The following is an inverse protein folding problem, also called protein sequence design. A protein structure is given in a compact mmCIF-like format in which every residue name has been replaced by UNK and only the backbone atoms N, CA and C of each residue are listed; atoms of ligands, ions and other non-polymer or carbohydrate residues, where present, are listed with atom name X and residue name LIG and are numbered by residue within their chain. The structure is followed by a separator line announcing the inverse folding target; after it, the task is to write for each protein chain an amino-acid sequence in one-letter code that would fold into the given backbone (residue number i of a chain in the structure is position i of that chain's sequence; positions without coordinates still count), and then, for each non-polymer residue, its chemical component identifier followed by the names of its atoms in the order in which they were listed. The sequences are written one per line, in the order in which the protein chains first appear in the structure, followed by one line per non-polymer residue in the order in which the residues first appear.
data_IF_262079222164
#
_entry.id   IF_262079222164
#
_cell.length_a   1.000
_cell.length_b   1.000
_cell.length_c   1.000
_cell.angle_alpha   90.00
_cell.angle_beta   90.00
_cell.angle_gamma   90.00
#
_symmetry.space_group_name_H-M   'P 1'
#
loop_
_entity.id
_entity.type
_entity.pdbx_description
1 polymer ?
#
# COMPACT_ATOMS: atom_id res chain seq x y z
N UNK A 1 12.50 -8.08 -12.91
CA UNK A 1 11.36 -6.59 -12.81
C UNK A 1 11.00 -7.14 -11.66
N UNK A 2 11.70 -5.92 -10.75
CA UNK A 2 10.98 -5.99 -9.03
C UNK A 2 9.42 -4.54 -9.33
N UNK A 3 8.65 -5.04 -8.82
CA UNK A 3 7.65 -3.70 -8.01
C UNK A 3 7.88 -3.62 -6.85
N UNK A 4 8.16 -2.45 -6.66
CA UNK A 4 8.43 -1.90 -5.38
C UNK A 4 6.75 -1.24 -4.36
N UNK A 5 6.13 -1.93 -3.74
CA UNK A 5 5.07 -0.92 -2.67
C UNK A 5 4.99 -0.56 -2.08
N UNK A 6 4.38 0.44 -2.02
CA UNK A 6 5.36 1.97 -0.65
C UNK A 6 3.80 1.94 -0.12
N UNK A 7 3.56 1.90 1.09
CA UNK A 7 2.65 1.99 2.02
C UNK A 7 2.91 2.93 2.69
N UNK A 8 1.76 4.67 2.41
CA UNK A 8 2.53 5.35 3.36
C UNK A 8 0.96 5.47 4.43
N UNK A 9 1.67 6.34 5.50
CA UNK A 9 0.04 6.37 6.78
C UNK A 9 -0.35 7.72 6.48
N UNK A 10 -1.49 8.02 6.04
CA UNK A 10 -2.29 9.63 5.11
C UNK A 10 -2.33 9.96 6.36
N UNK A 11 -2.44 9.97 7.88
CA UNK A 11 -3.12 10.53 9.17
C UNK A 11 -5.06 10.85 8.96
N UNK A 12 -5.48 10.56 8.11
CA UNK A 12 -7.02 10.06 8.33
C UNK A 12 -7.29 8.86 8.66
N UNK A 13 -7.92 8.68 9.99
CA UNK A 13 -8.48 7.81 10.33
C UNK A 13 -10.38 8.09 10.07
N UNK A 14 -10.49 6.94 9.51
CA UNK A 14 -12.12 6.53 8.58
C UNK A 14 -12.75 5.48 8.48
N UNK A 15 -13.62 4.58 8.29
CA UNK A 15 -14.13 3.72 7.53
C UNK A 15 -13.64 3.53 6.11
N UNK A 16 -12.83 2.28 6.03
CA UNK A 16 -12.37 1.88 4.67
C UNK A 16 -13.57 2.00 3.36
N UNK A 17 -13.49 2.32 2.23
CA UNK A 17 -14.30 1.96 0.86
C UNK A 17 -13.87 0.56 0.32
N UNK A 18 -14.26 0.02 -0.36
CA UNK A 18 -13.78 -1.49 -1.04
C UNK A 18 -12.65 -0.43 -1.90
N UNK A 19 -11.28 -1.26 -2.36
CA UNK A 19 -10.55 -1.09 -2.67
C UNK A 19 -9.48 -0.08 -2.58
N UNK A 20 -9.67 0.43 -0.79
CA UNK A 20 -8.86 1.16 -0.21
C UNK A 20 -7.88 0.16 0.62
N UNK A 21 -6.75 1.08 1.03
CA UNK A 21 -5.90 0.22 1.78
C UNK A 21 -6.08 1.02 3.12
N UNK A 22 -6.03 0.41 4.52
CA UNK A 22 -6.16 0.65 5.46
C UNK A 22 -4.63 -0.46 6.29
N UNK A 23 -4.26 0.48 7.60
CA UNK A 23 -3.84 -0.16 8.68
C UNK A 23 -4.67 -1.52 9.59
N UNK A 24 -4.27 -2.36 9.34
CA UNK A 24 -5.43 -3.12 10.23
C UNK A 24 -4.41 -3.27 11.80
N UNK A 25 -5.36 -4.05 12.89
CA UNK A 25 -5.12 -4.06 14.05
C UNK A 25 -3.50 -4.88 14.28
N UNK A 26 -2.82 -5.32 13.12
CA UNK A 26 -1.19 -5.36 13.72
C UNK A 26 -0.30 -4.48 12.70
N UNK A 27 -0.35 -3.32 12.43
CA UNK A 27 0.42 -2.49 12.03
C UNK A 27 0.55 -3.42 10.23
N UNK A 28 -0.46 -4.07 10.02
CA UNK A 28 -0.25 -4.80 8.25
C UNK A 28 -0.88 -4.18 7.58
N UNK A 29 -0.59 -3.43 6.05
CA UNK A 29 -1.42 -3.18 5.10
C UNK A 29 -2.63 -4.34 4.56
N UNK A 30 -4.02 -3.49 4.85
CA UNK A 30 -4.99 -4.41 3.97
C UNK A 30 -5.62 -3.50 2.97
N UNK A 31 -6.15 -4.40 1.95
CA UNK A 31 -7.15 -3.87 0.98
C UNK A 31 -8.45 -4.33 1.66
N UNK A 32 -9.30 -3.14 1.62
CA UNK A 32 -10.77 -3.71 1.59
C UNK A 32 -11.36 -4.48 0.63
N UNK A 33 -11.86 -5.44 0.53
CA UNK A 33 -13.04 -6.02 -0.47
C UNK A 33 -14.29 -5.59 -0.42
N UNK A 34 -14.80 -4.82 0.41
CA UNK A 34 -15.62 -4.26 0.95
C UNK A 34 -15.86 -2.83 1.45
N UNK A 35 -17.02 -2.23 1.42
CA UNK A 35 -17.12 -0.89 2.28
C UNK A 35 -17.51 -1.30 3.74
N UNK A 36 -16.54 -0.94 4.87
CA UNK A 36 -16.36 -1.24 6.23
C UNK A 36 -17.93 -0.28 6.42
N UNK A 37 -18.60 -0.72 7.20
CA UNK A 37 -19.83 -0.14 7.95
C UNK A 37 -19.47 0.52 9.41
N UNK A 38 -19.07 -0.51 10.07
CA UNK A 38 -18.73 -0.15 11.48
C UNK A 38 -17.45 0.20 11.91
N UNK A 39 -16.08 -0.19 11.64
CA UNK A 39 -15.34 -0.14 12.08
C UNK A 39 -14.10 0.70 11.55
N UNK A 40 -13.58 2.01 11.76
CA UNK A 40 -12.39 3.05 11.26
C UNK A 40 -11.37 2.82 11.78
N UNK A 41 -10.24 2.80 10.56
CA UNK A 41 -8.43 2.55 10.42
C UNK A 41 -8.48 4.20 10.05
N UNK A 42 -6.53 3.34 9.84
CA UNK A 42 -5.90 4.39 9.49
C UNK A 42 -6.02 4.26 7.84
N UNK A 43 -6.18 5.10 7.43
CA UNK A 43 -6.39 4.79 5.42
C UNK A 43 -4.70 5.18 5.20
N UNK A 44 -4.29 4.55 4.17
CA UNK A 44 -3.09 4.20 3.47
C UNK A 44 -2.96 4.74 2.01
N UNK A 45 -2.25 5.75 1.74
CA UNK A 45 -1.63 6.26 0.76
C UNK A 45 -0.72 4.78 -0.60
N UNK A 46 -1.24 4.34 -1.20
CA UNK A 46 -0.30 2.92 -2.02
C UNK A 46 0.50 3.66 -3.21
N UNK A 47 1.98 3.71 -3.19
CA UNK A 47 2.49 3.93 -4.41
C UNK A 47 3.14 2.52 -5.15
N UNK A 48 3.41 2.73 -6.27
CA UNK A 48 3.77 1.15 -6.96
C UNK A 48 4.59 1.73 -8.22
N UNK A 49 6.43 1.47 -7.53
CA UNK A 49 7.01 1.73 -8.60
C UNK A 49 7.78 0.62 -9.32
N UNK A 50 7.71 0.71 -10.57
CA UNK A 50 8.41 -0.20 -11.61
C UNK A 50 10.34 -0.01 -11.47
N UNK A 51 10.68 -0.89 -11.04
CA UNK A 51 12.30 -0.84 -11.15
C UNK A 51 13.03 -1.83 -12.25
N UNK A 52 13.34 -1.11 -12.72
CA UNK A 52 14.43 -2.08 -14.12
C UNK A 52 15.27 -2.02 -13.35
N UNK A 53 15.51 -3.59 -13.04
CA UNK A 53 17.26 -3.47 -12.81
C UNK A 53 18.10 -3.80 -13.85
N UNK A 54 18.29 -2.70 -14.54
CA UNK A 54 19.62 -2.43 -15.43
C UNK A 54 20.88 -3.21 -14.83
N UNK A 55 20.85 -4.38 -14.99
CA UNK A 55 22.37 -4.55 -14.52
C UNK A 55 23.16 -3.93 -15.73
N UNK A 56 23.93 -2.85 -15.37
CA UNK A 56 24.79 -2.89 -16.39
C UNK A 56 26.22 -3.57 -15.65
N UNK A 57 26.30 -4.64 -16.45
CA UNK A 57 27.35 -5.23 -16.28
C UNK A 57 28.20 -5.06 -17.43
N UNK A 58 28.91 -3.67 -17.42
CA UNK A 58 30.09 -3.88 -18.41
C UNK A 58 31.27 -3.78 -18.02
N UNK A 59 31.58 -4.73 -17.89
CA UNK A 59 33.28 -5.16 -18.03
C UNK A 59 33.85 -6.00 -18.53
N UNK A 60 33.98 -5.94 -19.76
CA UNK A 60 35.31 -5.27 -20.18
C UNK A 60 36.01 -6.53 -21.13
#
# INVERSE_FOLDING_TARGET
MIKEIRFTVTGVVRKPLAGEWFLGNKGMPIQAIHDFHTTQFPILKVEVEETLTTASEKVA
#
